data_IF_359843934928
#
_entry.id   IF_359843934928
#
_cell.length_a   1.000
_cell.length_b   1.000
_cell.length_c   1.000
_cell.angle_alpha   90.00
_cell.angle_beta   90.00
_cell.angle_gamma   90.00
#
_symmetry.space_group_name_H-M   'P 1'
#
loop_
_entity.id
_entity.type
_entity.pdbx_description
1 polymer ?
#
# COMPACT_ATOMS: atom_id res chain seq x y z
N UNK A 1 11.12 32.25 -4.81
CA UNK A 1 10.23 31.17 -4.99
C UNK A 1 9.28 31.28 -3.60
N UNK A 2 8.01 31.58 -4.32
CA UNK A 2 6.78 31.46 -3.20
C UNK A 2 6.18 30.37 -3.14
N UNK A 3 5.83 30.19 -1.83
CA UNK A 3 4.77 28.89 -1.47
C UNK A 3 3.78 28.04 -2.64
N UNK A 4 3.24 28.47 -3.26
CA UNK A 4 2.52 28.30 -4.06
C UNK A 4 3.58 26.92 -5.39
N UNK A 5 4.84 27.87 -5.76
CA UNK A 5 5.26 27.23 -6.80
C UNK A 5 6.22 25.90 -6.29
N UNK A 6 6.33 25.28 -4.70
CA UNK A 6 6.33 24.19 -3.95
C UNK A 6 5.18 23.26 -4.08
N UNK A 7 3.96 23.73 -4.43
CA UNK A 7 2.47 22.84 -4.50
C UNK A 7 2.75 22.42 -5.99
N UNK A 8 3.02 22.80 -6.82
CA UNK A 8 3.39 22.07 -7.92
C UNK A 8 3.55 20.77 -7.63
N UNK A 9 3.19 19.48 -8.85
CA UNK A 9 3.61 18.12 -8.75
C UNK A 9 3.69 17.75 -9.99
N UNK A 10 5.01 17.63 -10.39
CA UNK A 10 5.50 16.62 -11.30
C UNK A 10 4.21 15.08 -11.53
N UNK A 11 4.58 14.88 -12.76
CA UNK A 11 4.35 13.51 -13.19
C UNK A 11 5.58 12.60 -12.48
N UNK A 12 6.49 12.72 -12.43
CA UNK A 12 7.82 12.18 -11.74
C UNK A 12 7.25 12.14 -10.12
N UNK A 13 7.05 13.16 -9.26
CA UNK A 13 6.80 13.16 -8.36
C UNK A 13 5.21 12.68 -7.72
N UNK A 14 4.45 12.63 -8.32
CA UNK A 14 3.25 11.87 -8.91
C UNK A 14 3.31 9.99 -8.38
N UNK A 15 4.36 10.12 -9.38
CA UNK A 15 4.54 8.53 -9.70
C UNK A 15 5.52 8.19 -8.16
N UNK A 16 6.49 8.64 -7.49
CA UNK A 16 7.46 8.96 -6.57
C UNK A 16 6.23 8.88 -4.94
N UNK A 17 5.29 9.21 -5.37
CA UNK A 17 4.38 9.51 -3.95
C UNK A 17 3.45 8.36 -3.70
N UNK A 18 2.62 7.66 -4.87
CA UNK A 18 1.68 7.15 -5.02
C UNK A 18 3.10 5.47 -5.00
N UNK A 19 3.95 5.00 -5.42
CA UNK A 19 4.86 4.41 -5.17
C UNK A 19 5.56 4.49 -3.41
N UNK A 20 5.87 5.19 -2.78
CA UNK A 20 6.28 5.35 -1.74
C UNK A 20 4.89 4.74 -0.79
N UNK A 21 3.79 5.04 -0.99
CA UNK A 21 2.21 4.77 -0.37
C UNK A 21 2.24 3.00 -0.85
N UNK A 22 1.85 2.78 -1.67
CA UNK A 22 2.33 1.04 -2.08
C UNK A 22 3.55 0.24 -1.15
N UNK A 23 4.62 0.97 -1.21
CA UNK A 23 5.44 -0.03 -0.70
C UNK A 23 5.46 0.14 0.50
N UNK A 24 4.68 1.31 1.48
CA UNK A 24 4.23 1.07 2.90
C UNK A 24 3.55 0.38 2.77
N UNK A 25 1.80 0.32 1.90
CA UNK A 25 1.19 -0.76 2.12
C UNK A 25 1.79 -2.17 2.28
N UNK A 26 2.55 -2.77 1.61
CA UNK A 26 3.21 -3.74 1.00
C UNK A 26 4.27 -4.01 1.88
N UNK A 27 4.81 -3.73 2.51
CA UNK A 27 5.62 -3.95 4.20
C UNK A 27 4.80 -4.55 5.16
N UNK A 28 3.28 -3.74 5.10
CA UNK A 28 2.77 -4.05 6.25
C UNK A 28 1.78 -5.42 5.86
N UNK A 29 1.76 -5.88 4.82
CA UNK A 29 1.41 -6.91 4.43
C UNK A 29 -0.44 -6.21 3.88
N UNK A 30 -0.83 -5.32 4.19
CA UNK A 30 -2.07 -4.65 3.92
C UNK A 30 -2.28 -4.76 2.52
N UNK A 31 -2.01 -4.95 1.43
CA UNK A 31 -2.18 -4.72 0.02
C UNK A 31 -3.22 -5.42 -0.51
N UNK A 32 -4.20 -6.43 0.14
CA UNK A 32 -5.41 -7.22 -0.63
C UNK A 32 -6.45 -6.17 0.14
N UNK A 33 -6.08 -6.03 1.49
CA UNK A 33 -6.97 -5.23 2.29
C UNK A 33 -7.55 -3.38 1.88
N UNK A 34 -6.19 -2.95 1.39
CA UNK A 34 -5.86 -1.73 1.17
C UNK A 34 -6.72 -1.65 -0.62
N UNK A 35 -6.16 -2.46 -1.08
CA UNK A 35 -6.91 -2.71 -2.82
C UNK A 35 -8.56 -2.75 -2.10
N UNK A 36 -8.81 -3.45 -1.67
CA UNK A 36 -10.52 -3.71 -1.21
C UNK A 36 -11.17 -2.40 -0.83
N UNK A 37 -10.55 -1.66 -0.19
CA UNK A 37 -11.13 -0.58 0.52
C UNK A 37 -10.74 0.66 -0.72
N UNK A 38 -9.56 0.68 -1.43
CA UNK A 38 -9.72 1.93 -2.70
C UNK A 38 -10.66 1.13 -3.68
N UNK A 39 -10.86 0.54 -4.19
CA UNK A 39 -11.83 -0.19 -4.92
C UNK A 39 -13.07 0.35 -4.33
N UNK A 40 -13.76 0.03 -3.29
CA UNK A 40 -14.81 0.22 -2.47
C UNK A 40 -15.24 2.10 -2.61
N UNK A 41 -13.98 2.81 -2.07
CA UNK A 41 -14.35 4.03 -2.13
C UNK A 41 -13.69 5.16 -3.53
N UNK A 42 -13.59 4.13 -4.44
CA UNK A 42 -12.62 5.22 -5.90
C UNK A 42 -13.56 6.20 -6.35
N UNK A 43 -15.11 5.88 -6.07
CA UNK A 43 -15.73 6.88 -6.40
C UNK A 43 -16.14 8.31 -5.84
N UNK A 44 -15.91 7.71 -4.15
CA UNK A 44 -15.83 9.08 -3.43
C UNK A 44 -14.34 9.83 -2.91
N UNK A 45 -13.44 9.67 -4.13
CA UNK A 45 -11.81 10.18 -3.55
C UNK A 45 -11.56 11.69 -3.54
N UNK A 46 -12.65 11.89 -4.38
CA UNK A 46 -12.46 13.77 -5.04
C UNK A 46 -13.06 14.28 -3.51
N UNK A 47 -14.51 14.05 -3.30
CA UNK A 47 -14.68 14.32 -1.84
C UNK A 47 -14.38 13.96 -0.80
N UNK A 48 -13.37 13.01 -0.65
CA UNK A 48 -12.59 12.70 0.34
C UNK A 48 -11.11 13.89 0.41
N UNK A 49 -10.55 13.95 -0.95
CA UNK A 49 -9.65 15.11 -1.04
C UNK A 49 -9.76 15.96 -0.01
N UNK A 50 -11.14 17.06 -0.88
CA UNK A 50 -11.82 18.47 -0.66
C UNK A 50 -11.99 18.43 0.72
N UNK A 51 -12.50 17.10 1.55
CA UNK A 51 -12.86 17.18 3.18
C UNK A 51 -11.54 16.98 4.09
N UNK A 52 -10.54 16.27 3.21
CA UNK A 52 -9.04 16.05 3.68
C UNK A 52 -8.34 17.90 3.92
N UNK A 53 -8.75 18.14 2.69
CA UNK A 53 -7.38 19.67 2.89
C UNK A 53 -8.57 20.85 3.71
N UNK A 54 -10.06 20.46 3.94
CA UNK A 54 -10.45 21.30 4.53
C UNK A 54 -10.72 21.25 6.34
N UNK A 55 -10.15 19.68 6.28
CA UNK A 55 -10.27 19.66 7.71
C UNK A 55 -8.68 19.64 8.99
N UNK A 56 -8.00 19.04 7.65
CA UNK A 56 -6.49 19.02 8.15
C UNK A 56 -5.41 20.13 7.68
N UNK A 57 -5.67 20.61 6.50
CA UNK A 57 -4.73 21.75 5.89
C UNK A 57 -4.45 23.18 7.05
N UNK A 58 -5.84 23.04 7.71
CA UNK A 58 -5.45 24.47 8.51
C UNK A 58 -4.28 24.32 9.72
N UNK A 59 -4.09 22.62 10.48
CA UNK A 59 -3.35 22.35 11.28
C UNK A 59 -1.98 21.67 10.94
N UNK A 60 -1.58 21.63 9.37
CA UNK A 60 -0.67 21.21 8.65
C UNK A 60 0.44 22.03 9.32
N UNK A 61 0.46 23.33 9.51
CA UNK A 61 1.83 24.01 9.35
C UNK A 61 1.97 23.99 11.21
N UNK A 62 1.07 23.69 11.90
CA UNK A 62 1.64 23.28 13.11
C UNK A 62 2.79 22.09 13.15
N UNK A 63 2.70 21.18 12.28
CA UNK A 63 3.60 20.35 12.17
C UNK A 63 5.05 20.41 11.29
N UNK A 64 4.82 21.58 10.25
CA UNK A 64 6.48 22.32 9.99
C UNK A 64 5.85 22.14 8.61
N UNK A 65 7.16 23.03 8.05
CA UNK A 65 6.36 23.40 6.44
C UNK A 65 6.62 22.71 5.65
N UNK A 66 7.70 21.35 5.47
CA UNK A 66 7.25 19.99 5.04
C UNK A 66 6.62 19.16 4.79
N UNK A 67 6.39 18.85 6.07
CA UNK A 67 5.37 18.32 6.52
C UNK A 67 3.68 18.88 5.76
N UNK A 68 3.60 20.26 6.06
CA UNK A 68 2.66 20.92 5.78
C UNK A 68 2.78 20.66 3.95
N UNK A 69 3.54 20.86 3.38
CA UNK A 69 3.97 21.12 1.51
C UNK A 69 3.46 19.76 1.36
N UNK A 70 4.01 18.64 1.85
CA UNK A 70 3.99 16.78 1.60
C UNK A 70 2.11 16.59 1.79
N UNK A 71 1.80 17.36 3.10
CA UNK A 71 -0.03 16.88 3.05
C UNK A 71 -0.39 17.45 1.98
N UNK A 72 -0.46 18.56 1.42
CA UNK A 72 -1.20 19.14 0.48
C UNK A 72 -0.89 18.43 -0.80
N UNK A 73 0.31 18.30 -1.45
CA UNK A 73 0.75 17.55 -2.00
C UNK A 73 -0.43 16.07 -1.83
N UNK A 74 -0.19 15.23 -1.25
CA UNK A 74 -0.85 14.08 -0.77
C UNK A 74 -2.54 14.57 -1.01
N UNK A 75 -3.50 15.43 -0.77
CA UNK A 75 -4.44 15.22 -0.91
C UNK A 75 -4.75 15.76 -2.23
N UNK A 76 -3.64 16.76 -2.90
CA UNK A 76 -3.98 16.20 -4.75
C UNK A 76 -3.69 15.31 -5.02
N UNK A 77 -2.89 14.54 -5.38
CA UNK A 77 -2.33 13.17 -5.40
C UNK A 77 -3.68 12.48 -5.59
N UNK A 78 -4.14 12.03 -4.62
CA UNK A 78 -4.94 11.22 -4.26
C UNK A 78 -6.52 11.50 -3.94
N UNK A 79 -6.53 12.84 -4.98
CA UNK A 79 -8.11 13.42 -4.96
C UNK A 79 -8.42 13.00 -6.63
N UNK A 80 -6.91 12.55 -7.25
CA UNK A 80 -7.47 12.04 -8.70
C UNK A 80 -8.18 10.44 -8.35
N UNK A 81 -8.90 10.05 -9.55
CA UNK A 81 -9.17 8.81 -9.48
C UNK A 81 -8.44 7.97 -9.97
N UNK A 82 -7.54 8.08 -11.03
CA UNK A 82 -6.64 7.88 -11.93
C UNK A 82 -5.45 7.32 -11.06
N UNK A 83 -4.97 8.46 -10.07
CA UNK A 83 -3.70 7.84 -9.37
C UNK A 83 -4.54 6.68 -8.43
N UNK A 84 -5.24 6.08 -7.56
CA UNK A 84 -6.05 5.61 -6.89
C UNK A 84 -6.11 4.36 -7.82
N UNK A 85 -6.68 4.46 -9.06
CA UNK A 85 -6.15 3.04 -9.73
C UNK A 85 -4.35 2.63 -10.36
N UNK A 86 -3.86 3.66 -10.40
CA UNK A 86 -2.33 3.53 -10.52
C UNK A 86 -1.84 2.96 -9.16
N UNK A 87 -2.36 3.25 -7.92
CA UNK A 87 -2.16 2.39 -6.60
C UNK A 87 -3.20 1.10 -6.21
N UNK A 88 -3.61 0.97 -6.43
CA UNK A 88 -4.00 -0.23 -7.09
C UNK A 88 -3.44 -1.63 -7.49
N UNK A 89 -3.05 -0.83 -8.96
CA UNK A 89 -2.94 -1.68 -9.55
C UNK A 89 -0.80 -1.88 -9.33
N UNK A 90 -0.67 -1.06 -8.43
CA UNK A 90 0.94 -1.33 -8.27
C UNK A 90 0.95 -2.52 -6.87
N UNK A 91 0.09 -2.24 -5.79
CA UNK A 91 -0.17 -3.12 -4.93
C UNK A 91 -0.59 -4.82 -5.27
N UNK A 92 -1.43 -4.89 -6.45
CA UNK A 92 -1.62 -6.20 -7.45
C UNK A 92 -0.28 -6.57 -7.93
N UNK A 93 0.43 -5.76 -8.37
CA UNK A 93 1.99 -6.29 -9.03
C UNK A 93 2.71 -6.45 -7.82
N UNK A 94 2.97 -5.54 -6.89
CA UNK A 94 3.75 -6.49 -5.51
C UNK A 94 3.28 -7.34 -4.82
N UNK A 95 2.12 -7.61 -4.72
CA UNK A 95 1.42 -8.80 -4.59
C UNK A 95 1.58 -10.35 -5.30
N UNK A 96 1.41 -10.01 -6.37
CA UNK A 96 1.93 -11.07 -7.30
C UNK A 96 3.79 -11.48 -7.56
N UNK A 97 4.17 -10.35 -7.23
CA UNK A 97 5.93 -11.13 -7.60
C UNK A 97 6.16 -11.90 -5.98
N UNK A 98 5.82 -11.20 -4.91
CA UNK A 98 5.89 -12.30 -3.82
C UNK A 98 5.32 -13.66 -3.43
N UNK A 99 4.31 -13.70 -4.09
CA UNK A 99 3.59 -15.24 -4.41
C UNK A 99 5.07 -15.86 -5.22
N UNK A 100 5.01 -15.06 -6.95
CA UNK A 100 6.10 -15.42 -7.84
C UNK A 100 7.23 -15.91 -6.96
N UNK A 101 8.33 -15.18 -6.48
CA UNK A 101 9.44 -15.14 -5.64
C UNK A 101 9.21 -16.45 -4.40
N UNK A 102 8.54 -16.87 -3.41
CA UNK A 102 8.15 -17.73 -2.87
C UNK A 102 7.87 -18.82 -3.28
N UNK A 103 7.02 -19.01 -4.44
CA UNK A 103 7.30 -19.94 -4.70
C UNK A 103 8.45 -20.89 -6.30
N UNK A 104 9.42 -19.97 -6.44
CA UNK A 104 10.78 -19.80 -6.95
C UNK A 104 11.61 -20.46 -6.01
N UNK A 105 11.56 -19.81 -4.47
CA UNK A 105 12.46 -20.49 -3.58
C UNK A 105 11.77 -21.84 -3.15
N UNK A 106 10.73 -22.13 -2.87
CA UNK A 106 10.39 -23.39 -2.78
C UNK A 106 10.69 -24.86 -3.88
N UNK A 107 10.37 -24.24 -5.03
CA UNK A 107 11.30 -25.03 -5.87
C UNK A 107 12.50 -24.72 -6.25
N UNK A 108 13.61 -24.15 -5.70
CA UNK A 108 15.12 -24.13 -5.72
C UNK A 108 15.31 -25.22 -4.28
N UNK A 109 14.51 -24.99 -3.30
CA UNK A 109 15.48 -25.38 -2.10
C UNK A 109 15.02 -27.43 -2.23
N UNK A 110 14.41 -27.94 -3.20
CA UNK A 110 13.88 -29.22 -3.26
C UNK A 110 14.71 -30.02 -3.89
N UNK A 111 16.11 -30.22 -3.99
CA UNK A 111 16.90 -31.42 -4.34
C UNK A 111 17.06 -32.17 -2.99
N UNK A 112 16.66 -33.56 -2.63
CA UNK A 112 17.25 -34.93 -1.88
C UNK A 112 16.69 -34.38 -0.44
N UNK A 113 16.44 -35.32 0.48
CA UNK A 113 15.88 -36.19 1.53
C UNK A 113 15.14 -36.44 1.62
N UNK A 114 14.71 -37.96 0.72
CA UNK A 114 13.81 -39.07 1.23
C UNK A 114 13.93 -39.56 2.57
N UNK A 115 12.80 -39.47 3.49
CA UNK A 115 12.52 -40.53 4.12
C UNK A 115 11.32 -39.93 5.03
N UNK A 116 10.07 -41.28 4.01
CA UNK A 116 8.63 -40.82 4.81
C UNK A 116 8.86 -41.44 6.16
N UNK A 117 8.63 -40.15 6.78
CA UNK A 117 8.40 -40.03 8.36
C UNK A 117 6.80 -39.52 8.76
N UNK A 118 5.95 -41.12 8.82
CA UNK A 118 5.15 -40.68 9.54
C UNK A 118 4.60 -40.04 10.83
N UNK A 119 4.53 -38.52 11.03
CA UNK A 119 4.25 -38.11 12.17
C UNK A 119 2.65 -38.13 12.01
N UNK A 120 2.48 -39.12 13.03
CA UNK A 120 1.35 -39.18 13.96
C UNK A 120 1.24 -37.98 14.82
N UNK A 121 0.71 -37.08 14.53
CA UNK A 121 1.56 -35.84 15.54
C UNK A 121 0.58 -34.97 16.63
N UNK A 122 -0.96 -34.68 16.17
CA UNK A 122 -1.81 -33.67 16.60
C UNK A 122 -3.16 -34.00 17.34
N UNK A 123 -3.35 -35.03 16.94
CA UNK A 123 -4.76 -36.10 17.51
C UNK A 123 -4.74 -35.88 19.20
N UNK A 124 -3.61 -36.17 19.92
CA UNK A 124 -3.68 -36.73 21.18
C UNK A 124 -3.90 -35.46 22.23
N UNK A 125 -3.86 -34.20 21.36
CA UNK A 125 -4.16 -33.15 22.08
C UNK A 125 -5.48 -32.61 22.15
N UNK A 126 -6.52 -32.97 21.94
CA UNK A 126 -8.02 -33.52 22.15
C UNK A 126 -8.33 -33.85 23.02
N UNK A 127 -8.69 -33.66 24.40
CA UNK A 127 -9.39 -34.81 25.18
C UNK A 127 -11.04 -34.94 24.89
N UNK A 128 -11.57 -34.43 24.26
CA UNK A 128 -13.09 -34.34 23.85
C UNK A 128 -13.24 -34.41 22.68
N UNK A 129 -12.56 -35.04 21.55
CA UNK A 129 -12.98 -35.69 20.39
C UNK A 129 -13.37 -37.30 20.52
#
# INVERSE_FOLDING_TARGET
MFWWDRLEITPEEEERVIRKVASIIHKYGMDAAAILFLESFKPLVYVGGELGKFFLSPFLPALGEEISISGEKFFRIFEKRENIERLISMLEEMSAEEVETAAETEMEETPQSGEAEKKRGWRRLIPFL
#
